data_IF_995810954015
#
_entry.id   IF_995810954015
#
_cell.length_a   1.000
_cell.length_b   1.000
_cell.length_c   1.000
_cell.angle_alpha   90.00
_cell.angle_beta   90.00
_cell.angle_gamma   90.00
#
_symmetry.space_group_name_H-M   'P 1'
#
loop_
_entity.id
_entity.type
_entity.pdbx_description
1 polymer ?
#
# COMPACT_ATOMS: atom_id res chain seq x y z
N UNK A 1 14.67 -2.96 2.07
CA UNK A 1 13.44 -3.23 1.04
C UNK A 1 12.31 -1.70 0.47
N UNK A 2 12.13 -1.42 0.00
CA UNK A 2 11.32 -0.05 -0.25
C UNK A 2 10.29 0.39 0.56
N UNK A 3 10.26 1.46 0.67
CA UNK A 3 9.19 2.47 1.80
C UNK A 3 7.90 1.75 1.28
N UNK A 4 7.61 1.89 0.00
CA UNK A 4 6.26 0.91 -0.27
C UNK A 4 5.80 -0.38 -0.02
N UNK A 5 6.90 -1.26 -0.26
CA UNK A 5 6.58 -3.00 0.16
C UNK A 5 6.76 -3.17 1.53
N UNK A 6 7.49 -2.22 2.39
CA UNK A 6 7.29 -1.95 3.99
C UNK A 6 5.92 -1.74 4.05
N UNK A 7 5.18 -0.58 3.51
CA UNK A 7 3.39 0.02 3.97
C UNK A 7 2.79 -1.18 3.51
N UNK A 8 2.98 -1.69 2.10
CA UNK A 8 1.98 -2.38 1.92
C UNK A 8 1.93 -4.00 1.92
N UNK A 9 2.98 -4.21 2.42
CA UNK A 9 3.21 -5.93 2.87
C UNK A 9 2.35 -6.19 4.11
N UNK A 10 2.02 -5.73 4.81
CA UNK A 10 1.39 -6.28 5.91
C UNK A 10 -0.08 -6.49 5.52
N UNK A 11 -0.61 -5.33 4.97
CA UNK A 11 -1.95 -5.27 4.24
C UNK A 11 -2.26 -6.41 3.39
N UNK A 12 -1.17 -6.70 2.39
CA UNK A 12 -1.37 -7.60 1.46
C UNK A 12 -1.14 -9.12 2.38
N UNK A 13 -0.26 -9.18 3.13
CA UNK A 13 -0.07 -10.62 3.26
C UNK A 13 -1.55 -11.03 4.61
N UNK A 14 -2.04 -10.49 5.62
CA UNK A 14 -3.13 -10.13 6.17
C UNK A 14 -4.07 -10.63 5.52
N UNK A 15 -4.60 -9.81 4.48
CA UNK A 15 -5.61 -10.06 3.92
C UNK A 15 -5.61 -11.19 2.72
N UNK A 16 -3.99 -11.68 2.52
CA UNK A 16 -3.87 -13.15 1.50
C UNK A 16 -4.47 -14.10 2.68
N UNK A 17 -3.70 -13.90 3.85
CA UNK A 17 -3.98 -15.00 4.72
C UNK A 17 -5.88 -15.19 4.91
N UNK A 18 -6.25 -14.23 5.46
CA UNK A 18 -7.63 -14.25 5.47
C UNK A 18 -8.32 -14.67 4.20
N UNK A 19 -8.03 -14.64 3.42
CA UNK A 19 -8.21 -15.11 1.85
C UNK A 19 -8.46 -16.50 1.94
N UNK A 20 -7.53 -16.80 2.19
CA UNK A 20 -7.24 -18.43 2.09
C UNK A 20 -7.71 -19.13 3.82
N UNK A 21 -8.01 -18.52 4.13
CA UNK A 21 -8.51 -19.28 5.43
C UNK A 21 -10.03 -19.08 5.37
N UNK A 22 -10.78 -17.89 4.90
CA UNK A 22 -12.39 -17.84 4.26
C UNK A 22 -12.41 -18.78 3.34
N UNK A 23 -11.97 -18.55 2.41
CA UNK A 23 -11.91 -19.97 1.28
C UNK A 23 -12.06 -21.03 1.35
N UNK A 24 -11.32 -21.12 2.29
CA UNK A 24 -11.31 -23.05 2.63
C UNK A 24 -12.55 -22.96 3.69
N UNK A 25 -12.80 -22.35 4.26
CA UNK A 25 -13.81 -22.85 5.25
C UNK A 25 -15.34 -22.41 4.88
N UNK A 26 -15.56 -21.37 3.46
CA UNK A 26 -16.14 -21.71 2.49
C UNK A 26 -16.77 -22.62 1.37
N UNK A 27 -15.51 -23.24 0.81
CA UNK A 27 -15.57 -24.30 -0.16
C UNK A 27 -15.62 -25.92 1.24
N UNK A 28 -15.35 -25.77 2.35
CA UNK A 28 -15.74 -27.14 2.98
C UNK A 28 -16.99 -26.94 3.78
N UNK A 29 -17.74 -25.52 4.20
CA UNK A 29 -18.29 -25.81 4.70
C UNK A 29 -20.27 -25.15 3.90
N UNK A 30 -19.44 -24.91 2.44
CA UNK A 30 -21.00 -24.17 1.81
C UNK A 30 -21.43 -23.07 2.40
N UNK A 31 -20.78 -22.41 3.77
CA UNK A 31 -21.42 -21.18 4.28
C UNK A 31 -20.58 -20.08 3.19
N UNK A 32 -21.49 -18.91 3.18
CA UNK A 32 -20.67 -17.87 2.59
C UNK A 32 -20.69 -16.56 3.68
N UNK A 33 -20.96 -16.76 5.03
CA UNK A 33 -20.59 -16.04 5.86
C UNK A 33 -19.26 -16.01 6.06
N UNK A 34 -18.45 -17.20 6.14
CA UNK A 34 -16.84 -16.85 6.24
C UNK A 34 -16.33 -15.98 5.06
N UNK A 35 -16.84 -16.63 4.03
CA UNK A 35 -16.07 -15.30 2.78
C UNK A 35 -16.08 -14.06 2.96
N UNK A 36 -17.48 -14.03 3.34
CA UNK A 36 -17.99 -12.34 3.55
C UNK A 36 -17.07 -11.54 5.03
N UNK A 37 -17.39 -12.76 6.29
CA UNK A 37 -16.79 -11.57 7.32
C UNK A 37 -14.91 -12.11 7.27
N UNK A 38 -14.76 -12.97 6.77
CA UNK A 38 -13.18 -12.86 6.60
C UNK A 38 -12.85 -11.64 5.28
N UNK A 39 -13.23 -11.42 4.64
CA UNK A 39 -13.25 -10.36 3.71
C UNK A 39 -13.50 -8.51 4.39
N UNK A 40 -14.67 -8.67 5.22
CA UNK A 40 -14.61 -7.46 5.68
C UNK A 40 -13.45 -7.03 7.07
N UNK A 41 -13.14 -8.43 7.70
CA UNK A 41 -11.67 -8.26 8.37
C UNK A 41 -10.68 -7.57 7.78
N UNK A 42 -10.43 -8.47 6.69
CA UNK A 42 -9.56 -7.71 5.53
C UNK A 42 -9.59 -6.06 5.44
N UNK A 43 -10.61 -5.56 5.41
CA UNK A 43 -10.67 -3.87 4.56
C UNK A 43 -10.60 -3.43 6.13
N UNK A 44 -11.22 -4.18 7.11
CA UNK A 44 -10.95 -3.20 8.18
C UNK A 44 -9.36 -3.18 8.77
N UNK A 45 -8.93 -4.44 8.53
CA UNK A 45 -7.89 -4.32 8.89
C UNK A 45 -6.98 -3.21 8.01
N UNK A 46 -7.12 -2.69 6.87
CA UNK A 46 -6.60 -2.12 5.79
C UNK A 46 -6.85 -0.34 6.71
N UNK A 47 -7.83 -0.23 6.56
CA UNK A 47 -8.34 1.16 7.44
C UNK A 47 -7.66 1.43 9.21
N UNK A 48 -7.68 0.58 9.93
CA UNK A 48 -6.56 0.18 10.79
C UNK A 48 -5.46 0.58 11.01
N UNK A 49 -4.72 -0.30 9.52
CA UNK A 49 -3.34 0.03 9.48
C UNK A 49 -3.32 1.39 8.62
N UNK A 50 -3.79 2.13 7.89
CA UNK A 50 -3.88 3.45 7.54
C UNK A 50 -3.94 4.20 8.63
N UNK A 51 -4.87 4.33 9.71
CA UNK A 51 -4.69 5.29 11.00
C UNK A 51 -4.38 4.75 11.60
N UNK A 52 -5.08 3.84 12.75
CA UNK A 52 -4.97 4.48 14.41
C UNK A 52 -3.28 3.35 14.65
N UNK A 53 -3.32 2.49 13.82
CA UNK A 53 -1.88 1.32 13.51
C UNK A 53 -0.53 2.24 13.05
N UNK A 54 -0.75 3.67 12.73
CA UNK A 54 0.58 4.72 12.20
C UNK A 54 1.22 3.92 11.33
N UNK A 55 0.44 3.43 10.00
CA UNK A 55 1.33 2.82 8.45
C UNK A 55 1.39 4.04 8.33
N UNK A 56 0.55 4.85 7.92
CA UNK A 56 0.80 6.39 7.23
C UNK A 56 1.92 6.89 7.76
N UNK A 57 2.31 7.07 9.19
CA UNK A 57 3.08 7.92 10.09
C UNK A 57 4.73 7.46 9.63
N UNK A 58 4.52 6.01 9.53
CA UNK A 58 5.86 5.61 9.66
C UNK A 58 6.18 5.21 8.26
N UNK A 59 5.41 5.46 6.97
CA UNK A 59 5.81 5.95 5.58
C UNK A 59 6.28 7.51 5.64
N UNK A 60 5.22 8.30 6.18
CA UNK A 60 5.65 9.95 6.02
C UNK A 60 7.74 9.70 6.58
N UNK A 61 7.86 9.17 7.99
CA UNK A 61 8.89 9.46 8.21
C UNK A 61 9.76 8.61 7.91
N UNK A 62 9.61 7.61 7.14
CA UNK A 62 10.81 6.76 5.83
C UNK A 62 10.91 7.50 4.53
N UNK A 63 9.71 8.82 3.80
CA UNK A 63 10.17 9.22 2.62
C UNK A 63 10.56 10.77 2.91
N UNK A 64 10.08 11.58 4.18
CA UNK A 64 10.49 12.80 3.86
C UNK A 64 11.63 12.81 4.34
N UNK A 65 12.07 12.61 5.52
CA UNK A 65 13.96 12.63 5.69
C UNK A 65 14.32 12.16 4.69
N UNK A 66 14.24 11.23 3.54
CA UNK A 66 14.96 10.85 2.46
C UNK A 66 15.21 11.84 1.14
N UNK A 67 13.77 12.78 1.20
CA UNK A 67 13.80 13.49 0.74
C UNK A 67 14.56 14.93 1.10
N UNK A 68 14.52 15.40 2.18
CA UNK A 68 15.09 16.37 3.09
C UNK A 68 16.77 15.94 3.00
N UNK A 69 17.23 14.95 3.19
CA UNK A 69 18.59 14.49 2.77
C UNK A 69 19.05 14.81 0.82
N UNK A 70 17.79 14.23 0.43
CA UNK A 70 18.18 14.99 -1.03
C UNK A 70 18.40 16.63 -1.33
N UNK A 71 17.61 17.01 -0.90
CA UNK A 71 17.31 18.99 -0.53
C UNK A 71 18.70 18.93 -0.27
N UNK A 72 19.01 18.33 0.97
CA UNK A 72 20.59 18.78 1.53
C UNK A 72 21.57 18.61 0.68
N UNK A 73 21.91 17.51 -0.01
CA UNK A 73 22.86 17.05 -0.94
C UNK A 73 22.47 17.96 -2.19
N UNK A 74 22.02 18.41 -2.71
CA UNK A 74 21.54 19.84 -3.23
C UNK A 74 21.45 21.27 -3.37
N UNK A 75 22.05 21.12 -2.11
CA UNK A 75 22.06 22.76 -1.33
C UNK A 75 20.73 23.52 -1.77
N UNK A 76 19.70 23.18 -1.46
CA UNK A 76 18.45 23.53 -1.46
C UNK A 76 18.01 23.54 -0.43
N UNK A 77 18.44 23.61 0.79
CA UNK A 77 18.21 23.30 2.27
C UNK A 77 16.65 24.10 2.77
N UNK A 78 16.64 25.48 2.27
CA UNK A 78 15.20 26.07 2.04
C UNK A 78 14.11 25.33 1.67
N UNK A 79 14.24 24.54 0.55
CA UNK A 79 13.17 24.25 0.17
C UNK A 79 12.51 22.96 1.14
N UNK A 80 11.73 22.67 1.13
CA UNK A 80 10.49 21.78 1.99
C UNK A 80 9.90 20.65 0.92
N UNK A 81 9.74 19.68 1.36
CA UNK A 81 9.53 18.68 0.14
C UNK A 81 8.36 17.76 1.17
N UNK A 82 7.62 18.26 1.84
CA UNK A 82 6.61 17.27 2.71
C UNK A 82 5.30 16.27 2.08
N UNK A 83 5.28 15.17 2.31
CA UNK A 83 3.83 14.55 1.86
C UNK A 83 3.13 15.39 2.16
N UNK A 84 1.96 15.18 0.67
CA UNK A 84 0.53 16.03 0.80
C UNK A 84 -0.19 14.81 2.07
N UNK A 85 -1.05 15.43 2.76
CA UNK A 85 -1.65 14.63 3.77
C UNK A 85 -3.15 15.27 3.88
N UNK A 86 -3.62 15.33 2.97
CA UNK A 86 -5.15 15.86 2.91
C UNK A 86 -5.77 14.98 1.54
N UNK A 87 -6.25 13.71 1.45
CA UNK A 87 -5.64 12.64 2.41
C UNK A 87 -4.15 12.25 1.74
N UNK A 88 -4.05 11.00 2.71
CA UNK A 88 -2.19 10.96 2.34
C UNK A 88 -2.25 10.24 1.15
N UNK A 89 -1.06 11.19 0.19
CA UNK A 89 -0.72 10.68 -0.74
C UNK A 89 0.74 10.10 -1.08
N UNK A 90 0.92 9.56 -1.82
CA UNK A 90 2.34 9.09 -2.11
C UNK A 90 3.22 10.78 -3.13
N UNK A 91 2.55 11.74 -2.73
CA UNK A 91 3.30 13.21 -3.16
C UNK A 91 4.17 13.63 -2.55
N UNK A 92 4.75 14.34 -3.05
CA UNK A 92 5.96 15.29 -2.16
C UNK A 92 5.05 16.81 -2.98
N UNK A 93 5.11 17.64 -1.95
CA UNK A 93 4.30 19.34 -2.36
C UNK A 93 5.95 19.99 -1.79
N UNK A 94 6.80 20.66 -2.90
CA UNK A 94 7.76 21.20 -3.11
C UNK A 94 7.66 23.01 -2.73
N UNK A 95 7.94 23.45 -1.78
CA UNK A 95 7.77 24.52 -1.64
C UNK A 95 9.01 25.41 -1.06
N UNK A 96 9.10 26.66 -1.25
CA UNK A 96 10.51 27.39 -0.90
C UNK A 96 11.44 28.35 -2.23
N UNK A 97 11.92 28.99 -2.14
CA UNK A 97 12.56 29.83 -3.20
C UNK A 97 13.42 28.74 -3.88
N UNK A 98 13.16 28.89 -5.08
CA UNK A 98 13.69 28.15 -6.41
C UNK A 98 13.47 29.15 -7.68
N UNK A 99 14.33 29.13 -8.47
CA UNK A 99 14.21 29.64 -10.15
C UNK A 99 13.43 28.56 -10.90
N UNK A 100 13.09 28.67 -11.84
CA UNK A 100 12.14 27.91 -12.79
C UNK A 100 13.07 26.70 -13.04
N UNK A 101 14.06 26.82 -13.49
CA UNK A 101 14.94 25.76 -14.16
C UNK A 101 15.17 24.86 -13.04
N UNK A 102 15.69 25.09 -11.18
CA UNK A 102 15.54 24.74 -10.04
C UNK A 102 14.41 23.93 -9.59
N UNK A 103 13.04 24.29 -9.91
CA UNK A 103 12.22 23.95 -9.77
C UNK A 103 11.64 22.67 -10.26
N UNK A 104 12.06 22.71 -11.76
CA UNK A 104 11.62 21.55 -12.97
C UNK A 104 12.84 20.57 -12.30
N UNK A 105 13.69 20.53 -11.91
CA UNK A 105 14.99 19.44 -11.75
C UNK A 105 15.07 19.08 -10.70
N UNK A 106 14.50 19.70 -9.45
CA UNK A 106 14.19 19.22 -7.91
C UNK A 106 12.70 18.16 -8.11
N UNK A 107 12.28 18.65 -9.26
CA UNK A 107 10.49 17.68 -9.53
C UNK A 107 11.00 16.64 -9.94
N UNK A 108 11.84 16.60 -10.54
CA UNK A 108 12.29 15.43 -11.62
C UNK A 108 13.06 14.80 -10.52
N UNK A 109 14.03 14.99 -10.07
CA UNK A 109 14.87 14.33 -8.70
C UNK A 109 14.28 13.72 -7.76
N UNK A 110 13.01 14.79 -6.91
CA UNK A 110 11.74 14.15 -6.10
C UNK A 110 11.41 12.86 -6.69
N UNK A 111 11.07 13.04 -7.69
CA UNK A 111 10.29 11.78 -8.53
C UNK A 111 10.76 10.62 -8.39
N UNK A 112 11.98 10.43 -8.52
CA UNK A 112 12.95 9.33 -8.78
C UNK A 112 13.00 8.24 -7.14
N UNK A 113 12.76 9.71 -5.94
CA UNK A 113 12.72 9.18 -4.73
C UNK A 113 11.89 7.67 -4.48
N UNK A 114 12.42 6.56 -3.67
CA UNK A 114 11.54 5.56 -3.47
C UNK A 114 10.38 5.90 -2.39
N UNK A 115 9.47 5.66 -3.12
CA UNK A 115 8.12 5.74 -2.13
C UNK A 115 7.40 7.28 -3.09
N UNK A 116 7.77 7.68 -3.39
CA UNK A 116 7.49 9.20 -3.92
C UNK A 116 6.53 8.61 -5.37
N UNK A 117 5.38 8.72 -6.17
CA UNK A 117 4.23 8.71 -7.14
C UNK A 117 5.05 9.96 -8.38
N UNK A 118 4.61 10.76 -7.23
CA UNK A 118 4.99 12.28 -7.98
C UNK A 118 5.58 13.71 -7.48
N UNK A 119 5.94 14.32 -7.23
CA UNK A 119 6.44 15.56 -6.96
C UNK A 119 5.98 16.72 -7.53
N UNK A 120 5.54 17.77 -6.70
CA UNK A 120 4.98 18.66 -7.63
C UNK A 120 5.27 20.42 -6.70
N UNK A 121 4.84 21.68 -7.48
CA UNK A 121 5.64 22.99 -6.83
C UNK A 121 3.64 23.26 -6.07
N UNK A 122 2.59 22.73 -6.85
CA UNK A 122 0.93 22.94 -6.83
C UNK A 122 0.58 21.76 -5.97
N UNK A 123 -0.45 22.05 -5.54
CA UNK A 123 -1.38 21.79 -4.40
C UNK A 123 -2.57 20.71 -5.40
N UNK A 124 -2.50 20.23 -6.48
CA UNK A 124 -3.40 19.60 -7.15
C UNK A 124 -3.21 17.99 -6.48
N UNK A 125 -4.66 17.80 -7.09
CA UNK A 125 -4.83 16.48 -6.14
C UNK A 125 -4.28 14.85 -6.74
N UNK A 126 -4.26 14.36 -5.68
CA UNK A 126 -3.89 12.98 -5.97
C UNK A 126 -4.62 11.43 -5.60
N UNK A 127 -4.02 10.34 -5.75
CA UNK A 127 -4.89 8.73 -5.32
C UNK A 127 -4.53 9.01 -3.93
N UNK A 128 -5.29 8.78 -3.02
CA UNK A 128 -5.44 8.72 -1.78
C UNK A 128 -4.55 7.08 -1.08
N UNK A 129 -3.32 7.20 -0.51
CA UNK A 129 -2.79 5.72 0.27
C UNK A 129 -4.17 5.08 0.22
N UNK A 130 -4.71 5.51 1.05
CA UNK A 130 -5.76 4.45 1.42
C UNK A 130 -6.62 3.61 0.14
N UNK A 131 -6.60 4.25 -0.75
CA UNK A 131 -7.36 4.06 -1.74
C UNK A 131 -6.47 2.60 -2.68
N UNK A 132 -5.00 2.87 -2.81
CA UNK A 132 -3.96 1.99 -3.03
C UNK A 132 -3.98 0.95 -2.18
N UNK A 133 -4.10 0.98 -0.85
CA UNK A 133 -4.27 -0.12 0.59
C UNK A 133 -5.34 -1.31 0.32
N UNK A 134 -6.57 -0.46 -0.19
CA UNK A 134 -7.61 -1.28 -0.28
C UNK A 134 -7.57 -2.23 -1.48
N UNK A 135 -6.67 -1.52 -2.95
CA UNK A 135 -6.13 -2.41 -3.71
C UNK A 135 -5.32 -3.86 -3.70
N UNK A 136 -4.19 -3.43 -2.52
CA UNK A 136 -3.34 -3.95 -2.45
C UNK A 136 -4.43 -5.54 -1.41
N UNK A 137 -5.14 -5.15 -0.42
CA UNK A 137 -5.97 -5.90 0.57
C UNK A 137 -7.00 -6.55 -0.67
N UNK A 138 -7.79 -6.14 -1.37
CA UNK A 138 -8.72 -6.64 -2.63
C UNK A 138 -7.86 -7.94 -3.32
N UNK A 139 -6.39 -7.51 -3.89
CA UNK A 139 -5.76 -8.41 -4.45
C UNK A 139 -5.29 -9.30 -3.68
N UNK A 140 -4.05 -8.80 -2.22
CA UNK A 140 -3.93 -10.48 -1.42
C UNK A 140 -5.14 -11.19 -1.05
N UNK A 141 -6.26 -10.63 -0.64
CA UNK A 141 -7.32 -11.82 -0.31
C UNK A 141 -8.27 -12.61 -0.96
N UNK A 142 -8.38 -12.02 -2.88
CA UNK A 142 -8.22 -13.06 -4.04
C UNK A 142 -6.99 -14.19 -4.69
N UNK A 143 -5.88 -13.81 -4.11
CA UNK A 143 -4.55 -14.44 -4.09
C UNK A 143 -5.27 -15.53 -2.89
N UNK A 144 -5.14 -15.61 -1.82
CA UNK A 144 -5.75 -15.97 -0.70
C UNK A 144 -6.54 -17.70 -1.22
N UNK A 145 -7.74 -16.82 -1.59
CA UNK A 145 -9.43 -17.20 -1.95
C UNK A 145 -8.48 -18.56 -3.38
N UNK A 146 -7.80 -17.90 -4.00
CA UNK A 146 -7.71 -18.93 -5.24
C UNK A 146 -6.70 -19.90 -4.90
N UNK A 147 -5.46 -19.82 -3.72
CA UNK A 147 -5.19 -20.74 -3.00
C UNK A 147 -6.04 -21.99 -2.48
N UNK A 148 -6.58 -21.50 -2.03
CA UNK A 148 -7.76 -22.28 -0.92
C UNK A 148 -8.60 -22.93 -1.71
N UNK A 149 -9.03 -22.04 -3.06
CA UNK A 149 -9.76 -23.15 -4.31
C UNK A 149 -8.54 -24.16 -4.88
N UNK A 150 -7.33 -24.22 -5.08
CA UNK A 150 -6.16 -24.92 -5.80
C UNK A 150 -6.35 -26.32 -5.00
N UNK A 151 -6.06 -25.47 -3.46
CA UNK A 151 -6.08 -26.45 -2.38
C UNK A 151 -7.34 -27.53 -1.64
N UNK A 152 -8.14 -27.01 -2.44
CA UNK A 152 -9.58 -27.98 -2.29
C UNK A 152 -9.99 -28.89 -3.29
N UNK A 153 -9.33 -28.19 -4.64
CA UNK A 153 -9.39 -28.94 -6.22
C UNK A 153 -8.75 -30.09 -6.07
N UNK A 154 -7.18 -30.10 -5.21
CA UNK A 154 -6.25 -30.80 -5.62
C UNK A 154 -6.67 -32.29 -4.18
N UNK A 155 -7.23 -32.06 -2.88
CA UNK A 155 -7.92 -32.64 -2.18
C UNK A 155 -9.34 -33.45 -2.74
N UNK A 156 -9.87 -33.25 -3.84
CA UNK A 156 -11.19 -34.03 -3.98
C UNK A 156 -10.52 -34.66 -5.36
N UNK A 157 -9.65 -34.23 -5.90
CA UNK A 157 -9.02 -34.62 -7.21
C UNK A 157 -8.36 -36.31 -6.23
N UNK A 158 -7.42 -36.28 -5.10
CA UNK A 158 -6.98 -37.27 -4.53
C UNK A 158 -8.02 -37.85 -3.97
N UNK A 159 -8.85 -38.10 -3.40
CA UNK A 159 -9.87 -38.69 -3.14
C UNK A 159 -10.89 -39.63 -4.43
N UNK A 160 -10.28 -39.53 -5.34
CA UNK A 160 -10.60 -40.28 -6.34
C UNK A 160 -10.50 -41.37 -6.81
N UNK A 161 -8.68 -41.61 -6.05
CA UNK A 161 -7.85 -42.20 -6.56
C UNK A 161 -7.94 -43.71 -5.52
N UNK A 162 -8.27 -43.27 -4.47
CA UNK A 162 -8.24 -44.93 -3.17
C UNK A 162 -9.99 -45.53 -3.17
N UNK A 163 -9.70 -46.33 -4.26
CA UNK A 163 -10.54 -46.94 -4.52
C UNK A 163 -9.47 -48.63 -4.47
#
# INVERSE_FOLDING_TARGET
>A
MSPLLTYFWPIFAVALVLGAIGGSLWLRRSKRTFLIASGVIALAFTGLWHGPLGGAGRFIAQVEPAARFILVDWEMPQVQAPLHRGPLTRRLMLSGQADEFQREELVRIMSMTPGVSRATWDTSGGVPMILEGLAVAIAGFLIGLLLAYVVELRRRYNSQWSW
#
